data_IF_413870961090
#
_entry.id   IF_413870961090
#
_cell.length_a   1.000
_cell.length_b   1.000
_cell.length_c   1.000
_cell.angle_alpha   90.00
_cell.angle_beta   90.00
_cell.angle_gamma   90.00
#
_symmetry.space_group_name_H-M   'P 1'
#
loop_
_entity.id
_entity.type
_entity.pdbx_description
1 polymer ?
#
# COMPACT_ATOMS: atom_id res chain seq x y z
N UNK A 1 -11.57 -13.39 7.14
CA UNK A 1 -10.92 -12.10 6.40
C UNK A 1 -9.75 -11.39 7.38
N UNK A 2 -8.87 -11.04 6.65
CA UNK A 2 -7.65 -9.95 6.80
C UNK A 2 -7.98 -9.26 6.16
N UNK A 3 -7.80 -7.82 6.85
CA UNK A 3 -8.07 -6.34 6.21
C UNK A 3 -6.68 -5.55 6.44
N UNK A 4 -6.06 -5.32 5.45
CA UNK A 4 -4.65 -4.75 5.47
C UNK A 4 -5.07 -3.31 5.21
N UNK A 5 -4.72 -2.17 5.84
CA UNK A 5 -4.18 -0.63 5.82
C UNK A 5 -3.25 -0.43 5.46
N UNK A 6 -2.42 0.43 4.79
CA UNK A 6 -1.65 1.12 4.16
C UNK A 6 -2.08 2.85 4.51
N UNK A 7 -1.63 3.50 5.37
CA UNK A 7 -1.57 5.24 4.89
C UNK A 7 -0.29 5.36 4.55
N UNK A 8 -0.09 6.64 4.00
CA UNK A 8 1.45 7.21 3.46
C UNK A 8 1.63 8.62 3.41
N UNK A 9 2.25 9.28 2.97
CA UNK A 9 3.11 10.54 2.49
C UNK A 9 4.19 10.18 1.77
N UNK A 10 3.94 10.66 0.72
CA UNK A 10 5.34 10.77 -0.14
C UNK A 10 6.15 11.96 0.04
N UNK A 11 7.22 11.40 0.08
CA UNK A 11 8.89 12.18 0.00
C UNK A 11 8.66 13.53 -1.11
N UNK A 12 9.21 14.68 -0.03
CA UNK A 12 8.91 15.96 -0.62
C UNK A 12 9.41 16.20 -2.18
N UNK A 13 10.30 15.87 -2.17
CA UNK A 13 11.22 15.68 -3.52
C UNK A 13 10.53 14.72 -4.97
N UNK A 14 9.42 14.37 -4.30
CA UNK A 14 8.91 13.45 -5.57
C UNK A 14 7.97 13.97 -6.06
N UNK A 15 8.01 14.31 -7.86
CA UNK A 15 7.01 15.49 -8.51
C UNK A 15 5.81 13.98 -8.72
N UNK A 16 4.85 14.85 -8.95
CA UNK A 16 3.88 14.06 -9.83
C UNK A 16 3.82 13.27 -10.53
N UNK A 17 4.64 13.25 -11.71
CA UNK A 17 4.62 12.18 -12.40
C UNK A 17 5.02 11.01 -11.74
N UNK A 18 5.80 10.98 -11.21
CA UNK A 18 6.30 9.73 -10.26
C UNK A 18 5.72 9.29 -9.21
N UNK A 19 5.20 10.40 -8.40
CA UNK A 19 3.96 9.98 -7.69
C UNK A 19 2.88 8.84 -8.26
N UNK A 20 2.74 9.58 -9.13
CA UNK A 20 1.30 8.47 -10.23
C UNK A 20 1.66 6.94 -10.81
N UNK A 21 3.46 7.32 -11.09
CA UNK A 21 3.68 6.37 -11.84
C UNK A 21 3.55 5.16 -10.72
N UNK A 22 4.25 5.18 -9.21
CA UNK A 22 4.49 4.30 -7.82
C UNK A 22 2.69 3.89 -7.36
N UNK A 23 2.04 4.77 -7.37
CA UNK A 23 -0.07 5.13 -7.56
C UNK A 23 0.21 3.31 -8.94
N UNK A 24 -0.15 3.70 -9.84
CA UNK A 24 -0.07 2.91 -10.59
C UNK A 24 0.39 0.99 -10.66
N UNK A 25 1.84 1.11 -9.86
CA UNK A 25 2.54 0.11 -9.62
C UNK A 25 1.46 -0.95 -8.54
N UNK A 26 1.10 0.07 -7.38
CA UNK A 26 0.48 -0.10 -6.25
C UNK A 26 -0.94 -1.11 -6.80
N UNK A 27 -1.42 -0.32 -7.75
CA UNK A 27 -2.67 -0.76 -8.29
C UNK A 27 -2.34 -2.35 -9.06
N UNK A 28 -1.43 -2.67 -9.86
CA UNK A 28 -0.93 -3.62 -10.57
C UNK A 28 -0.57 -4.40 -9.41
N UNK A 29 -0.33 -4.13 -7.98
CA UNK A 29 -0.12 -5.79 -7.04
C UNK A 29 -1.41 -6.53 -6.76
N UNK A 30 -2.40 -5.98 -6.81
CA UNK A 30 -3.08 -7.59 -7.31
C UNK A 30 -2.80 -8.89 -8.76
N UNK A 31 -2.82 -8.16 -9.37
CA UNK A 31 -2.33 -8.52 -10.42
C UNK A 31 -0.79 -10.04 -10.49
N UNK A 32 -0.41 -9.55 -9.76
CA UNK A 32 0.59 -10.02 -9.29
C UNK A 32 0.68 -11.60 -7.88
N UNK A 33 -0.60 -10.97 -7.14
CA UNK A 33 -0.90 -11.96 -5.46
C UNK A 33 -2.70 -12.17 -6.14
N UNK A 34 -3.03 -13.33 -6.51
CA UNK A 34 -3.96 -13.71 -6.32
C UNK A 34 -4.65 -13.99 -5.05
N UNK A 35 -3.94 -13.80 -4.07
CA UNK A 35 -5.23 -13.84 -2.76
C UNK A 35 -5.41 -12.66 -2.28
N UNK A 36 -4.89 -11.55 -3.06
CA UNK A 36 -5.77 -9.97 -2.76
C UNK A 36 -6.85 -9.90 -3.29
N UNK A 37 -7.32 -9.64 -2.62
CA UNK A 37 -9.27 -9.09 -2.51
C UNK A 37 -9.27 -7.49 -2.12
N UNK A 38 -10.51 -7.13 -3.24
CA UNK A 38 -11.07 -6.20 -2.89
C UNK A 38 -9.80 -4.83 -2.75
N UNK A 39 -9.27 -4.40 -3.43
CA UNK A 39 -8.04 -3.82 -3.99
C UNK A 39 -8.61 -2.07 -3.99
N UNK A 40 -8.61 -1.53 -2.75
CA UNK A 40 -8.92 -0.18 -3.08
C UNK A 40 -8.06 0.88 -2.52
N UNK A 41 -8.14 2.03 -3.25
CA UNK A 41 -6.98 3.41 -3.10
C UNK A 41 -7.62 4.68 -3.16
N UNK A 42 -7.18 5.04 -2.63
CA UNK A 42 -7.78 6.65 -2.52
C UNK A 42 -6.49 7.44 -1.96
N UNK A 43 -7.28 8.85 -2.11
CA UNK A 43 -6.70 10.29 -1.47
C UNK A 43 -7.49 10.97 -0.46
N UNK A 44 -6.76 11.31 1.54
CA UNK A 44 -7.47 11.85 2.23
C UNK A 44 -7.95 12.56 1.99
N UNK A 45 -9.64 12.55 2.07
CA UNK A 45 -10.06 13.62 2.51
C UNK A 45 -11.20 14.02 3.69
N UNK A 46 -10.06 13.41 4.79
CA UNK A 46 -10.69 13.86 5.88
C UNK A 46 -10.72 15.18 6.04
N UNK A 47 -11.45 15.95 7.20
CA UNK A 47 -11.42 17.15 7.64
C UNK A 47 -10.47 16.54 9.05
N UNK A 48 -10.83 15.85 9.75
CA UNK A 48 -10.39 15.80 11.03
C UNK A 48 -8.83 15.60 11.40
N UNK A 49 -8.15 14.93 10.33
CA UNK A 49 -7.11 14.29 10.62
C UNK A 49 -6.25 13.79 8.75
N UNK A 50 -5.25 15.10 8.63
CA UNK A 50 -4.57 14.77 7.44
C UNK A 50 -3.37 14.86 7.27
N UNK A 51 -3.12 13.79 8.67
CA UNK A 51 -1.76 13.41 8.73
C UNK A 51 -1.26 12.82 7.60
N UNK A 52 -2.19 11.82 7.34
CA UNK A 52 -1.06 10.89 5.48
C UNK A 52 -2.43 11.40 4.47
N UNK A 53 -1.79 11.61 3.74
CA UNK A 53 -2.69 12.04 2.27
C UNK A 53 -3.01 10.80 1.52
N UNK A 54 -2.87 9.84 1.54
CA UNK A 54 -3.13 8.32 0.29
C UNK A 54 -3.49 7.50 1.53
N UNK A 55 -4.19 6.07 1.14
CA UNK A 55 -4.12 4.79 1.66
C UNK A 55 -4.53 4.19 0.44
N UNK A 56 -4.25 2.72 0.80
CA UNK A 56 -5.09 1.72 0.16
C UNK A 56 -5.00 0.75 1.26
N UNK A 57 -6.41 0.18 0.71
CA UNK A 57 -6.72 -1.25 2.01
C UNK A 57 -6.72 -2.36 0.66
N UNK A 58 -6.72 -3.28 1.32
CA UNK A 58 -6.65 -4.81 0.85
C UNK A 58 -6.93 -6.05 2.08
N UNK A 59 -7.88 -7.26 1.40
CA UNK A 59 -8.33 -7.97 1.76
C UNK A 59 -8.02 -9.24 1.51
N UNK A 60 -7.58 -10.31 2.56
CA UNK A 60 -7.05 -11.57 2.14
C UNK A 60 -7.82 -12.24 3.77
N UNK A 61 -8.03 -13.33 2.55
CA UNK A 61 -8.95 -14.38 3.23
C UNK A 61 -8.75 -14.88 4.41
N UNK A 62 -7.10 -15.57 4.90
CA UNK A 62 -5.91 -15.65 5.42
C UNK A 62 -4.91 -14.87 6.04
N UNK A 63 -4.85 -15.30 7.57
CA UNK A 63 -3.59 -14.73 7.81
C UNK A 63 -2.29 -15.31 7.63
N UNK A 64 -2.00 -16.02 6.90
CA UNK A 64 -1.18 -16.78 6.00
C UNK A 64 -0.89 -16.17 4.62
N UNK A 65 -2.21 -15.98 4.28
CA UNK A 65 -2.17 -15.39 2.82
C UNK A 65 -1.20 -13.89 2.43
N UNK A 66 -1.77 -13.00 3.86
CA UNK A 66 -1.03 -11.91 3.94
C UNK A 66 0.67 -12.27 3.89
N UNK A 67 0.95 -13.03 4.93
CA UNK A 67 2.07 -13.19 5.38
C UNK A 67 3.04 -13.73 4.32
N UNK A 68 2.43 -14.22 3.44
CA UNK A 68 2.94 -15.05 1.90
C UNK A 68 3.92 -13.80 1.23
N UNK A 69 2.14 -12.90 0.82
CA UNK A 69 2.51 -11.52 0.26
C UNK A 69 3.56 -10.39 0.93
N UNK A 70 3.68 -10.22 2.08
CA UNK A 70 4.86 -9.70 2.87
C UNK A 70 6.01 -10.22 2.72
N UNK A 71 6.33 -11.34 3.19
CA UNK A 71 7.43 -12.15 2.77
C UNK A 71 7.58 -12.78 1.28
N UNK A 72 7.21 -12.39 0.22
CA UNK A 72 7.42 -12.42 -1.20
C UNK A 72 8.66 -11.66 -1.18
N UNK A 73 9.34 -12.28 -2.46
CA UNK A 73 10.48 -11.69 -3.04
C UNK A 73 9.91 -10.78 -3.55
N UNK A 74 9.24 -10.73 -4.37
CA UNK A 74 8.53 -9.39 -5.13
C UNK A 74 8.03 -8.19 -4.69
N UNK A 75 7.88 -8.73 -3.21
CA UNK A 75 7.28 -7.54 -1.94
C UNK A 75 8.25 -7.14 -1.60
N UNK A 76 9.25 -7.73 -1.20
CA UNK A 76 10.36 -7.05 -0.65
C UNK A 76 11.51 -6.07 -1.71
N UNK A 77 11.74 -6.53 -2.90
CA UNK A 77 12.13 -5.71 -3.72
C UNK A 77 11.34 -4.59 -3.87
N UNK A 78 9.89 -4.51 -4.45
CA UNK A 78 9.18 -3.28 -4.57
C UNK A 78 9.19 -2.73 -3.08
N UNK A 79 9.29 -2.93 -2.23
CA UNK A 79 9.48 -2.04 -0.51
C UNK A 79 10.91 -1.61 -0.85
N UNK A 80 11.99 -2.51 -1.60
CA UNK A 80 13.35 -1.66 -1.42
C UNK A 80 13.72 -1.10 -2.56
N UNK A 81 13.24 -0.86 -3.25
CA UNK A 81 13.51 -0.12 -4.82
C UNK A 81 12.26 0.63 -5.25
N UNK A 82 11.37 0.67 -4.61
CA UNK A 82 10.28 1.92 -5.09
C UNK A 82 9.87 2.47 -4.19
N UNK A 83 8.78 1.93 -3.17
CA UNK A 83 8.27 2.35 -2.06
C UNK A 83 9.15 3.34 -1.28
N UNK A 84 10.14 2.48 -0.30
CA UNK A 84 11.27 3.26 0.63
C UNK A 84 11.80 4.50 -0.15
N UNK A 85 12.19 4.63 -1.22
CA UNK A 85 13.06 5.74 -2.11
C UNK A 85 12.26 7.00 -1.81
N UNK A 86 11.11 6.48 -2.05
CA UNK A 86 9.64 7.54 -2.31
C UNK A 86 8.62 7.88 -1.26
N UNK A 87 8.87 7.14 0.08
CA UNK A 87 7.58 7.34 0.99
C UNK A 87 8.30 7.72 2.47
N UNK A 88 7.77 9.22 2.71
CA UNK A 88 8.74 9.33 3.57
C UNK A 88 8.31 9.20 5.18
N UNK A 89 6.77 8.92 5.39
CA UNK A 89 6.15 8.34 6.45
C UNK A 89 5.13 7.75 6.01
N UNK A 90 4.57 6.63 6.87
CA UNK A 90 3.70 5.44 6.86
C UNK A 90 3.08 5.11 7.83
N UNK A 91 2.08 4.74 7.78
CA UNK A 91 1.15 3.47 9.44
C UNK A 91 0.36 2.50 8.32
N UNK A 92 0.82 1.08 9.48
CA UNK A 92 0.19 0.16 8.50
C UNK A 92 -0.69 -0.69 10.11
N UNK A 93 -2.16 -0.93 9.41
CA UNK A 93 -2.80 -1.70 10.35
C UNK A 93 -3.32 -2.84 9.79
N UNK A 94 -3.49 -3.68 10.57
CA UNK A 94 -4.07 -5.02 10.03
C UNK A 94 -4.99 -5.81 11.10
N UNK A 95 -6.17 -6.02 10.60
CA UNK A 95 -7.12 -6.90 11.67
C UNK A 95 -7.92 -7.68 11.17
N UNK A 96 -8.53 -8.21 11.91
CA UNK A 96 -9.43 -9.31 11.33
C UNK A 96 -10.87 -8.63 11.23
N UNK A 97 -11.75 -8.78 10.13
CA UNK A 97 -13.28 -8.70 9.51
C UNK A 97 -13.83 -10.01 10.27
#
# INVERSE_FOLDING_TARGET
MIRHIVTWNFDDGVDADARAALCAELDALPGHFPAMRDWTRGDNISRRDDTYAHAFVVDFDTEEELVAYLDSELHERFVAERWRPNVSDRAIVTFEV
#
